data_IF_807812433817
#
_entry.id   IF_807812433817
#
_cell.length_a   1.000
_cell.length_b   1.000
_cell.length_c   1.000
_cell.angle_alpha   90.00
_cell.angle_beta   90.00
_cell.angle_gamma   90.00
#
_symmetry.space_group_name_H-M   'P 1'
#
loop_
_entity.id
_entity.type
_entity.pdbx_description
1 polymer ?
#
# COMPACT_ATOMS: atom_id res chain seq x y z
N UNK A 1 -3.38 -7.90 -9.18
CA UNK A 1 -3.10 -8.08 -7.65
C UNK A 1 -2.08 -6.86 -7.10
N UNK A 2 -0.86 -6.09 -7.72
CA UNK A 2 -0.47 -5.22 -7.12
C UNK A 2 -2.01 -4.03 -6.82
N UNK A 3 -2.46 -3.62 -7.46
CA UNK A 3 -3.71 -2.58 -7.66
C UNK A 3 -4.86 -3.38 -6.70
N UNK A 4 -5.06 -4.53 -6.33
CA UNK A 4 -5.95 -5.32 -5.64
C UNK A 4 -5.50 -5.43 -4.22
N UNK A 5 -4.10 -5.32 -4.36
CA UNK A 5 -3.56 -5.59 -2.73
C UNK A 5 -3.33 -3.99 -2.49
N UNK A 6 -3.20 -2.61 -3.41
CA UNK A 6 -3.95 -1.39 -2.59
C UNK A 6 -5.17 -1.05 -2.56
N UNK A 7 -6.34 -1.68 -3.20
CA UNK A 7 -7.29 -1.79 -3.13
C UNK A 7 -8.00 -2.22 -1.75
N UNK A 8 -7.45 -3.77 -0.70
CA UNK A 8 -7.73 -3.78 0.29
C UNK A 8 -6.56 -3.23 1.59
N UNK A 9 -5.88 -1.91 1.14
CA UNK A 9 -5.54 -1.15 2.21
C UNK A 9 -6.53 -0.60 2.98
N UNK A 10 -6.04 -1.42 4.54
CA UNK A 10 -6.81 -0.47 5.67
C UNK A 10 -7.93 -1.68 5.81
N UNK A 11 -8.72 -2.48 4.85
CA UNK A 11 -9.45 -3.48 5.06
C UNK A 11 -8.58 -5.05 5.38
N UNK A 12 -7.71 -5.44 4.60
CA UNK A 12 -6.89 -6.02 5.80
C UNK A 12 -5.84 -5.71 6.62
N UNK A 13 -5.44 -6.41 7.73
CA UNK A 13 -4.43 -6.10 8.38
C UNK A 13 -2.61 -5.73 7.54
N UNK A 14 -2.53 -4.72 8.59
CA UNK A 14 -1.08 -4.03 7.48
C UNK A 14 0.34 -5.43 7.28
N UNK A 15 -0.05 -6.16 8.79
CA UNK A 15 1.34 -7.10 8.18
C UNK A 15 0.88 -8.14 7.38
N UNK A 16 -0.32 -8.40 7.33
CA UNK A 16 -0.63 -9.37 6.22
C UNK A 16 -0.56 -9.01 4.82
N UNK A 17 -0.74 -7.47 4.44
CA UNK A 17 -0.40 -6.75 3.09
C UNK A 17 1.03 -6.77 2.55
N UNK A 18 1.58 -6.22 3.92
CA UNK A 18 3.55 -6.37 3.67
C UNK A 18 3.82 -7.94 3.33
N UNK A 19 3.56 -9.06 4.28
CA UNK A 19 3.70 -10.06 3.84
C UNK A 19 3.30 -10.19 2.06
N UNK A 20 1.99 -10.23 1.81
CA UNK A 20 1.55 -10.21 -0.02
C UNK A 20 2.41 -9.94 -0.81
N UNK A 21 2.78 -8.20 -0.07
CA UNK A 21 3.82 -7.46 -0.60
C UNK A 21 4.67 -7.95 -1.34
N UNK A 22 5.50 -8.38 0.18
CA UNK A 22 6.66 -9.19 0.17
C UNK A 22 7.05 -10.71 -1.00
N UNK A 23 5.54 -11.54 -1.06
CA UNK A 23 5.58 -12.24 -2.24
C UNK A 23 5.67 -12.09 -3.55
N UNK A 24 4.75 -10.94 -3.91
CA UNK A 24 4.67 -10.33 -4.92
C UNK A 24 5.81 -9.71 -5.74
N UNK A 25 6.67 -9.16 -4.39
CA UNK A 25 8.08 -8.72 -5.25
C UNK A 25 9.06 -9.68 -5.37
N UNK A 26 8.94 -10.86 -4.90
CA UNK A 26 9.77 -12.40 -4.71
C UNK A 26 9.18 -13.45 -6.05
N UNK A 27 8.43 -12.37 -6.63
CA UNK A 27 7.53 -13.07 -7.63
C UNK A 27 6.79 -14.68 -7.60
N UNK A 28 6.13 -14.83 -5.67
CA UNK A 28 5.27 -15.69 -5.53
C UNK A 28 4.10 -15.72 -5.60
N UNK A 29 3.59 -15.19 -6.71
CA UNK A 29 2.18 -14.46 -6.61
C UNK A 29 1.23 -15.78 -6.72
N UNK A 30 1.56 -17.28 -6.78
CA UNK A 30 0.40 -17.91 -6.25
C UNK A 30 0.29 -18.38 -4.49
N UNK A 31 1.82 -18.20 -3.59
CA UNK A 31 1.37 -17.97 -2.33
C UNK A 31 1.06 -16.56 -1.76
N UNK A 32 1.10 -15.37 -2.62
CA UNK A 32 0.48 -14.17 -2.00
C UNK A 32 -0.85 -13.90 -1.93
N UNK A 33 -1.61 -14.92 -2.96
CA UNK A 33 -3.15 -15.30 -3.41
C UNK A 33 -3.66 -15.70 -2.49
N UNK A 34 -3.10 -17.36 -2.31
CA UNK A 34 -3.62 -17.79 -1.02
C UNK A 34 -3.44 -17.15 0.34
N UNK A 35 -2.58 -16.23 1.07
CA UNK A 35 -2.32 -15.51 1.78
C UNK A 35 -3.66 -14.46 2.06
N UNK A 36 -3.59 -13.55 0.50
CA UNK A 36 -4.61 -12.76 0.83
C UNK A 36 -6.36 -13.41 0.62
N UNK A 37 -6.65 -14.59 -0.01
CA UNK A 37 -7.69 -15.16 0.03
C UNK A 37 -8.09 -15.86 1.40
N UNK A 38 -6.93 -16.30 2.12
CA UNK A 38 -6.80 -16.88 3.30
C UNK A 38 -7.04 -16.01 4.42
N UNK A 39 -6.75 -14.49 4.18
CA UNK A 39 -6.98 -13.39 5.05
C UNK A 39 -8.78 -12.81 5.19
N UNK A 40 -8.56 -12.59 3.47
CA UNK A 40 -10.23 -12.12 3.67
C UNK A 40 -10.86 -13.29 3.99
N UNK A 41 -11.06 -14.74 3.64
CA UNK A 41 -11.85 -15.62 4.54
C UNK A 41 -11.86 -15.83 6.13
N UNK A 42 -10.94 -15.63 6.44
CA UNK A 42 -10.70 -15.64 8.01
C UNK A 42 -11.24 -14.95 8.48
N UNK A 43 -11.02 -13.36 8.10
CA UNK A 43 -11.54 -11.99 8.75
C UNK A 43 -13.11 -11.77 8.19
N UNK A 44 -13.71 -12.69 7.47
CA UNK A 44 -15.02 -12.47 6.86
C UNK A 44 -15.33 -10.87 6.04
N UNK A 45 -13.61 -10.52 5.41
CA UNK A 45 -13.51 -9.42 4.99
C UNK A 45 -14.72 -9.05 3.60
N UNK A 46 -15.57 -8.37 3.19
CA UNK A 46 -15.95 -8.33 1.99
C UNK A 46 -15.26 -8.28 0.89
N UNK A 47 -15.66 -8.32 -0.32
CA UNK A 47 -15.14 -8.08 -1.19
C UNK A 47 -16.13 -7.53 -2.25
N UNK A 48 -16.10 -6.65 -2.90
CA UNK A 48 -16.61 -5.94 -3.84
C UNK A 48 -16.99 -7.08 -5.09
N UNK A 49 -17.87 -7.56 -5.92
CA UNK A 49 -18.02 -8.00 -7.12
C UNK A 49 -16.78 -7.71 -8.25
N UNK A 50 -16.58 -7.27 -8.23
CA UNK A 50 -15.19 -6.69 -8.94
C UNK A 50 -14.02 -7.24 -8.47
N UNK A 51 -13.70 -6.82 -7.29
CA UNK A 51 -12.81 -7.79 -6.54
C UNK A 51 -12.51 -9.19 -6.48
N UNK A 52 -13.90 -9.53 -6.22
CA UNK A 52 -14.05 -11.04 -6.16
C UNK A 52 -13.98 -11.63 -7.86
N UNK A 53 -14.40 -11.16 -8.90
CA UNK A 53 -14.19 -11.30 -10.26
C UNK A 53 -12.57 -11.43 -10.71
N UNK A 54 -12.00 -10.00 -10.34
CA UNK A 54 -10.42 -10.42 -10.15
C UNK A 54 -9.67 -11.13 -9.66
N UNK A 55 -9.95 -11.07 -8.52
CA UNK A 55 -9.44 -12.86 -7.66
C UNK A 55 -9.97 -14.21 -8.45
N UNK A 56 -10.91 -13.98 -8.81
CA UNK A 56 -11.52 -15.33 -9.65
C UNK A 56 -10.66 -15.54 -11.35
N UNK A 57 -9.77 -14.50 -11.83
CA UNK A 57 -9.15 -14.18 -12.67
C UNK A 57 -7.59 -14.39 -12.25
N UNK A 58 -7.25 -13.86 -10.71
CA UNK A 58 -5.60 -13.80 -11.04
C UNK A 58 -5.51 -15.31 -10.21
N UNK A 59 -6.32 -16.05 -9.90
CA UNK A 59 -6.29 -17.37 -8.99
C UNK A 59 -6.43 -18.55 -10.74
N UNK A 60 -7.06 -18.07 -11.68
CA UNK A 60 -6.75 -18.67 -12.92
C UNK A 60 -5.67 -18.96 -13.18
N UNK A 61 -5.21 -17.77 -13.57
CA UNK A 61 -3.89 -17.49 -14.03
C UNK A 61 -2.74 -17.78 -13.50
N UNK A 62 -3.16 -17.67 -12.22
CA UNK A 62 -1.48 -18.54 -11.33
C UNK A 62 -1.93 -20.02 -11.03
N UNK A 63 -2.99 -20.78 -11.76
CA UNK A 63 -3.44 -22.02 -11.77
C UNK A 63 -3.53 -22.54 -9.84
N UNK A 64 -4.00 -21.91 -9.30
CA UNK A 64 -4.23 -21.77 -7.82
C UNK A 64 -5.71 -22.26 -7.53
N UNK A 65 -6.65 -22.77 -6.73
CA UNK A 65 -7.62 -24.14 -6.48
C UNK A 65 -8.32 -22.01 -6.15
N UNK A 66 -9.47 -21.88 -6.75
CA UNK A 66 -10.93 -20.97 -6.41
C UNK A 66 -11.43 -21.23 -5.51
N UNK A 67 -11.70 -22.41 -5.05
CA UNK A 67 -12.69 -23.00 -4.20
C UNK A 67 -12.48 -21.74 -2.67
N UNK A 68 -11.57 -21.00 -2.67
CA UNK A 68 -11.70 -20.07 -1.62
C UNK A 68 -12.44 -18.95 -1.61
N UNK A 69 -12.10 -18.61 -3.03
CA UNK A 69 -12.84 -17.11 -3.74
C UNK A 69 -14.09 -17.15 -3.60
N UNK A 70 -14.38 -18.59 -4.01
CA UNK A 70 -15.97 -18.40 -4.15
C UNK A 70 -16.62 -18.60 -2.73
N UNK A 71 -15.83 -19.02 -1.54
CA UNK A 71 -16.60 -18.68 -0.49
C UNK A 71 -16.50 -17.07 0.17
N UNK A 72 -15.84 -16.35 -0.52
CA UNK A 72 -15.54 -14.50 0.42
C UNK A 72 -16.97 -14.41 -0.05
N UNK A 73 -17.02 -13.59 1.09
CA UNK A 73 -18.17 -12.80 1.04
C UNK A 73 -18.43 -11.65 0.23
N UNK A 74 -19.34 -11.80 -0.93
CA UNK A 74 -19.72 -10.72 -2.01
C UNK A 74 -20.51 -9.61 -0.80
N UNK A 75 -20.03 -8.36 -1.13
CA UNK A 75 -21.13 -7.64 -1.16
C UNK A 75 -20.40 -6.01 -1.01
N UNK A 76 -20.55 -4.92 -1.68
CA UNK A 76 -20.34 -3.54 -1.60
C UNK A 76 -19.91 -3.78 -0.58
N UNK A 77 -18.25 -3.19 -0.12
CA UNK A 77 -17.61 -2.88 0.98
C UNK A 77 -18.19 -1.33 1.48
N UNK A 78 -19.17 -1.80 2.44
CA UNK A 78 -19.86 -0.48 3.26
C UNK A 78 -18.96 0.38 3.27
N UNK A 79 -18.41 1.43 3.22
CA UNK A 79 -17.84 3.06 3.37
C UNK A 79 -17.00 3.16 5.49
N UNK A 80 -18.08 1.84 5.52
CA UNK A 80 -17.97 1.80 7.35
C UNK A 80 -16.37 1.73 8.34
N UNK A 81 -15.29 1.50 7.37
CA UNK A 81 -14.19 1.71 7.78
C UNK A 81 -13.73 3.34 7.50
N UNK A 82 -14.51 4.27 8.10
CA UNK A 82 -13.45 5.53 7.33
C UNK A 82 -12.27 5.81 7.86
N UNK A 83 -11.19 5.25 7.44
CA UNK A 83 -10.02 5.34 8.11
C UNK A 83 -9.74 6.87 8.67
N UNK A 84 -9.10 7.31 9.96
CA UNK A 84 -8.57 8.84 10.69
C UNK A 84 -7.38 8.84 10.46
N UNK A 85 -6.52 9.97 9.51
CA UNK A 85 -5.69 10.04 9.56
C UNK A 85 -5.17 11.69 10.48
N UNK A 86 -4.10 11.60 10.44
CA UNK A 86 -3.59 12.99 10.98
C UNK A 86 -1.74 13.22 11.01
N UNK A 87 -1.61 14.52 10.12
CA UNK A 87 -0.22 15.24 10.54
C UNK A 87 0.27 15.53 12.04
N UNK A 88 -0.39 15.39 13.12
CA UNK A 88 0.17 15.38 14.07
C UNK A 88 1.22 14.61 14.56
N UNK A 89 1.58 15.20 15.60
CA UNK A 89 2.76 14.54 16.23
C UNK A 89 2.01 13.34 17.06
N UNK A 90 2.87 11.85 17.21
CA UNK A 90 2.18 10.91 18.09
C UNK A 90 3.63 10.73 18.84
N UNK A 91 3.30 10.83 20.66
CA UNK A 91 4.48 10.63 21.71
C UNK A 91 5.65 11.28 21.08
N UNK A 92 5.64 12.66 20.63
CA UNK A 92 6.88 13.49 20.04
C UNK A 92 7.33 13.50 18.44
N UNK A 93 6.74 12.05 17.82
CA UNK A 93 7.20 12.37 16.93
C UNK A 93 6.19 11.95 15.83
N UNK A 94 6.89 13.13 14.36
CA UNK A 94 6.29 13.25 13.30
C UNK A 94 6.16 12.06 12.27
N UNK A 95 5.30 11.55 11.69
CA UNK A 95 5.20 10.51 10.74
C UNK A 95 6.32 10.78 9.42
N UNK A 96 7.07 11.60 9.52
CA UNK A 96 8.12 11.75 8.36
C UNK A 96 9.51 11.58 8.81
N UNK A 97 9.63 11.20 10.43
CA UNK A 97 10.51 11.17 10.86
C UNK A 97 11.52 9.82 10.85
N UNK A 98 12.08 10.09 10.16
CA UNK A 98 13.52 8.89 10.05
C UNK A 98 12.93 8.45 9.09
N UNK A 99 12.02 8.14 8.38
CA UNK A 99 11.84 7.24 7.42
C UNK A 99 13.13 7.85 5.90
N UNK A 100 13.17 9.48 6.46
CA UNK A 100 14.17 9.17 4.48
C UNK A 100 15.90 8.72 5.51
N UNK A 101 16.63 8.74 6.34
CA UNK A 101 17.17 8.26 7.19
C UNK A 101 17.13 6.92 6.52
N UNK A 102 16.40 5.92 7.15
CA UNK A 102 16.11 4.68 6.43
C UNK A 102 15.64 4.47 5.12
N UNK A 103 14.94 5.36 4.61
CA UNK A 103 14.81 4.55 3.00
C UNK A 103 15.78 4.90 1.70
N UNK A 104 16.62 6.16 2.33
CA UNK A 104 17.22 6.69 1.03
C UNK A 104 18.49 6.27 0.07
N UNK A 105 19.06 5.05 0.88
CA UNK A 105 19.84 4.22 0.18
C UNK A 105 18.81 3.27 -0.89
N UNK A 106 17.90 2.96 -0.46
CA UNK A 106 17.03 1.88 -1.45
C UNK A 106 16.16 3.17 -2.54
N UNK A 107 16.19 4.08 -2.26
CA UNK A 107 15.17 5.00 -3.36
C UNK A 107 16.28 6.02 -4.09
N UNK A 108 17.65 5.62 -4.01
CA UNK A 108 18.37 6.15 -4.92
C UNK A 108 18.84 4.83 -5.88
N UNK A 109 18.37 3.89 -5.95
CA UNK A 109 18.46 2.49 -6.56
C UNK A 109 17.21 2.15 -7.17
N UNK A 110 16.32 2.97 -7.08
CA UNK A 110 14.87 2.45 -7.68
C UNK A 110 14.16 3.76 -8.80
N UNK A 111 14.22 2.59 -9.83
CA UNK A 111 13.90 3.59 -10.78
C UNK A 111 12.28 4.35 -10.66
N UNK A 112 12.50 5.98 -11.16
CA UNK A 112 11.30 6.36 -11.18
C UNK A 112 10.60 6.39 -9.96
N UNK A 113 11.14 6.87 -8.69
CA UNK A 113 10.41 7.45 -7.60
C UNK A 113 10.52 8.69 -7.91
N UNK A 114 8.91 9.04 -7.70
CA UNK A 114 8.30 10.32 -8.01
C UNK A 114 8.46 11.76 -6.80
N UNK A 115 7.97 10.74 -5.44
CA UNK A 115 7.29 11.46 -4.25
C UNK A 115 7.41 10.30 -2.93
N UNK A 116 7.74 10.71 -1.96
CA UNK A 116 7.59 10.42 -0.48
C UNK A 116 7.22 10.68 0.59
N UNK A 117 6.09 10.37 0.96
CA UNK A 117 4.91 10.95 1.90
C UNK A 117 4.89 9.99 3.21
N UNK A 118 4.66 10.75 4.25
CA UNK A 118 4.30 9.74 5.52
C UNK A 118 2.98 10.46 6.11
N UNK A 119 2.40 9.73 6.59
CA UNK A 119 1.19 10.23 7.37
C UNK A 119 0.79 9.22 8.87
N UNK A 120 0.41 9.57 10.08
CA UNK A 120 -0.08 8.53 11.07
C UNK A 120 -1.79 8.15 10.74
N UNK A 121 -2.13 7.33 10.66
CA UNK A 121 -3.35 6.25 10.63
C UNK A 121 -3.70 6.15 12.15
N UNK A 122 -5.10 6.75 12.97
CA UNK A 122 -5.49 6.61 14.15
C UNK A 122 -6.82 5.74 14.25
N UNK A 123 -6.66 4.88 13.62
CA UNK A 123 -7.42 3.55 13.00
C UNK A 123 -7.10 2.54 12.96
N UNK A 124 -7.38 1.36 13.26
CA UNK A 124 -6.94 0.26 12.77
C UNK A 124 -7.38 -0.43 11.61
N UNK A 125 -6.40 -1.10 11.29
CA UNK A 125 -6.95 -2.02 9.77
C UNK A 125 -7.01 -3.33 10.13
N UNK A 126 -8.27 -4.07 9.18
CA UNK A 126 -8.39 -4.90 9.35
C UNK A 126 -9.24 -5.46 9.96
N UNK A 127 -10.01 -7.11 10.65
CA UNK A 127 -10.05 -7.41 11.48
C UNK A 127 -9.11 -8.00 12.69
N UNK A 128 -7.98 -8.05 12.49
CA UNK A 128 -7.08 -8.02 13.56
C UNK A 128 -6.62 -6.59 13.63
N UNK A 129 -6.86 -6.25 15.11
CA UNK A 129 -6.33 -5.11 15.36
C UNK A 129 -4.93 -4.59 15.57
N UNK A 130 -4.01 -4.28 14.61
CA UNK A 130 -2.85 -4.09 14.86
C UNK A 130 -2.69 -2.66 15.77
N UNK A 131 -1.26 -2.10 16.29
CA UNK A 131 -1.45 -1.37 17.31
C UNK A 131 -1.55 0.23 16.18
N UNK A 132 -2.46 1.47 17.30
CA UNK A 132 -2.61 2.58 16.91
C UNK A 132 -1.68 3.61 17.31
N UNK A 133 -1.48 4.67 17.39
CA UNK A 133 -1.44 4.88 15.77
C UNK A 133 -0.54 4.25 14.81
N UNK A 134 -0.78 3.85 13.40
CA UNK A 134 -0.05 3.31 12.67
C UNK A 134 0.65 4.04 11.32
N UNK A 135 2.32 3.68 11.30
CA UNK A 135 2.51 4.78 10.15
C UNK A 135 2.73 4.50 8.29
N UNK A 136 1.65 5.14 7.61
CA UNK A 136 1.49 5.10 6.43
C UNK A 136 2.80 5.93 5.66
N UNK A 137 3.63 5.51 4.78
CA UNK A 137 4.21 5.39 4.13
C UNK A 137 3.78 5.69 2.47
N UNK A 138 3.27 6.94 2.04
CA UNK A 138 2.85 6.94 0.50
C UNK A 138 3.76 7.02 -0.44
N UNK A 139 4.14 6.36 -1.63
CA UNK A 139 5.26 6.56 -2.79
C UNK A 139 4.55 6.60 -4.16
N UNK A 140 4.47 7.63 -4.53
CA UNK A 140 4.40 7.81 -6.13
C UNK A 140 5.77 7.52 -7.16
N UNK A 141 5.16 6.60 -7.98
CA UNK A 141 6.18 5.93 -9.03
C UNK A 141 5.62 6.39 -10.54
N UNK A 142 6.35 6.64 -11.10
CA UNK A 142 6.31 7.00 -12.20
C UNK A 142 6.18 4.91 -13.06
N UNK A 143 5.75 5.48 -14.64
CA UNK A 143 5.76 4.24 -15.41
C UNK A 143 6.57 3.42 -15.43
N UNK A 144 7.99 4.05 -15.39
CA UNK A 144 9.26 2.98 -15.80
C UNK A 144 9.35 2.25 -14.18
N UNK A 145 8.53 2.51 -12.86
CA UNK A 145 8.75 2.40 -11.39
C UNK A 145 8.17 0.75 -11.00
N UNK A 146 8.74 -0.01 -10.10
CA UNK A 146 8.38 -1.03 -9.95
C UNK A 146 7.31 -1.14 -8.46
N UNK A 147 5.91 -0.82 -8.82
CA UNK A 147 5.58 -0.83 -7.71
C UNK A 147 5.40 -1.87 -6.10
N UNK A 148 6.10 -3.40 -6.37
CA UNK A 148 5.66 -4.17 -5.95
C UNK A 148 7.14 -4.34 -5.14
N UNK A 149 8.63 -4.20 -6.14
CA UNK A 149 9.82 -3.90 -5.64
C UNK A 149 10.03 -2.70 -4.95
N UNK A 150 9.62 -1.49 -4.72
CA UNK A 150 9.22 -0.53 -3.93
C UNK A 150 8.70 -0.32 -2.85
N UNK A 151 7.28 -1.08 -3.02
CA UNK A 151 6.92 -1.04 -1.73
C UNK A 151 7.77 -2.63 -0.34
N UNK A 152 8.18 -3.95 -1.04
CA UNK A 152 9.47 -4.11 -0.44
C UNK A 152 9.96 -3.85 0.13
N UNK A 153 11.13 -3.14 -0.53
CA UNK A 153 12.80 -3.08 -0.41
C UNK A 153 12.48 -1.70 0.58
N UNK A 154 11.43 -0.38 0.35
CA UNK A 154 11.41 0.53 1.39
C UNK A 154 10.99 -0.12 2.71
N UNK A 155 9.71 -0.92 2.78
CA UNK A 155 9.38 -1.34 4.00
C UNK A 155 10.53 -2.22 4.36
N UNK A 156 10.76 -3.36 4.09
CA UNK A 156 12.19 -3.73 4.56
C UNK A 156 13.04 -2.50 4.74
N UNK A 157 13.70 -2.01 4.30
CA UNK A 157 14.28 -0.58 4.75
C UNK A 157 14.01 0.14 6.52
N UNK A 158 12.72 0.72 5.85
CA UNK A 158 11.83 0.83 7.62
C UNK A 158 12.30 0.17 8.75
N UNK A 159 11.81 -1.15 8.40
CA UNK A 159 12.03 -2.47 9.37
C UNK A 159 12.86 -2.80 10.26
N UNK A 160 14.08 -2.75 9.20
CA UNK A 160 15.71 -2.50 9.65
C UNK A 160 15.95 -1.18 10.54
N UNK A 161 15.36 -0.55 10.25
CA UNK A 161 15.78 0.68 11.29
C UNK A 161 14.58 1.05 12.12
N UNK A 162 13.80 0.15 12.83
CA UNK A 162 12.71 -0.27 13.63
C UNK A 162 11.93 0.75 13.68
N UNK A 163 11.49 1.13 12.77
CA UNK A 163 10.55 2.13 11.86
C UNK A 163 9.05 0.42 11.61
N UNK A 164 8.07 0.63 12.28
CA UNK A 164 7.22 0.09 12.07
C UNK A 164 6.01 1.16 11.38
N UNK A 165 5.95 0.66 9.46
CA UNK A 165 5.07 1.50 8.45
C UNK A 165 4.32 0.57 7.87
N UNK A 166 3.08 0.62 7.07
CA UNK A 166 2.52 0.27 5.76
C UNK A 166 2.93 1.14 5.05
N UNK A 167 3.51 0.37 3.80
CA UNK A 167 4.24 0.96 2.81
C UNK A 167 3.30 1.29 1.78
N UNK A 168 2.50 2.15 1.25
CA UNK A 168 1.30 1.98 -0.24
C UNK A 168 2.09 2.67 -1.42
N UNK A 169 2.13 2.15 -2.17
CA UNK A 169 2.91 2.55 -4.00
C UNK A 169 1.95 2.78 -4.99
N UNK A 170 1.38 4.14 -5.04
CA UNK A 170 0.73 4.30 -6.04
C UNK A 170 1.79 5.13 -7.63
N UNK A 171 0.64 4.33 -8.44
CA UNK A 171 1.44 4.33 -9.92
C UNK A 171 0.97 5.65 -10.66
N UNK A 172 1.71 6.45 -11.28
CA UNK A 172 0.97 7.59 -12.55
C UNK A 172 0.19 6.98 -12.84
N UNK A 173 -1.10 7.66 -12.91
CA UNK A 173 -2.21 7.65 -13.47
C UNK A 173 -3.15 6.56 -12.78
N UNK A 174 -2.39 5.78 -12.48
CA UNK A 174 -3.87 4.61 -11.39
C UNK A 174 -4.73 5.84 -10.53
N UNK A 175 -6.21 4.97 -10.66
CA UNK A 175 -7.08 6.10 -9.68
C UNK A 175 -6.56 5.61 -7.85
N UNK A 176 -6.18 6.49 -6.96
CA UNK A 176 -6.35 6.27 -5.66
C UNK A 176 -7.04 6.04 -5.21
N UNK A 177 -7.51 5.04 -4.40
CA UNK A 177 -9.14 4.56 -3.49
C UNK A 177 -8.72 5.88 -2.53
N UNK A 178 -10.09 5.74 -2.05
CA UNK A 178 -10.80 6.83 -1.16
C UNK A 178 -9.70 6.38 0.16
N UNK A 179 -9.38 5.72 0.40
CA UNK A 179 -8.13 5.38 1.80
C UNK A 179 -6.86 6.46 1.20
N UNK A 180 -6.27 5.90 0.29
CA UNK A 180 -5.51 7.03 -0.51
C UNK A 180 -5.40 8.30 -0.11
N UNK A 181 -6.53 8.72 -1.18
CA UNK A 181 -7.09 10.14 -1.60
C UNK A 181 -7.08 10.78 0.20
N UNK A 182 -7.65 10.38 1.18
CA UNK A 182 -7.88 10.72 2.51
C UNK A 182 -6.26 10.56 3.38
N UNK A 183 -5.61 9.50 3.29
CA UNK A 183 -4.00 9.56 3.56
C UNK A 183 -3.21 10.85 3.27
N UNK A 184 -3.42 10.95 1.92
CA UNK A 184 -2.24 12.08 1.12
C UNK A 184 -2.95 13.60 1.28
N UNK A 185 -3.92 13.70 1.67
CA UNK A 185 -4.73 15.09 2.41
C UNK A 185 -3.90 15.74 3.89
N UNK A 186 -3.71 13.97 4.63
CA UNK A 186 -3.11 14.81 6.05
C UNK A 186 -1.75 14.38 5.64
N UNK A 187 -0.72 14.13 5.11
CA UNK A 187 0.49 13.17 4.42
C UNK A 187 1.60 14.33 4.60
N UNK A 188 2.60 14.06 5.27
CA UNK A 188 3.82 15.29 4.92
C UNK A 188 4.83 14.79 4.33
N UNK A 189 5.16 15.16 3.27
CA UNK A 189 6.35 15.30 2.75
C UNK A 189 7.51 14.90 3.20
N UNK A 190 8.56 13.78 2.95
CA UNK A 190 9.56 13.20 3.43
C UNK A 190 10.44 13.98 2.49
N UNK A 191 11.31 14.71 2.97
CA UNK A 191 12.08 15.38 2.23
C UNK A 191 13.61 14.30 2.14
N UNK A 192 13.47 13.55 1.02
CA UNK A 192 14.59 12.42 1.35
C UNK A 192 15.41 13.57 0.10
N UNK A 193 16.82 13.30 0.88
CA UNK A 193 17.95 14.07 0.19
C UNK A 193 18.52 13.22 -1.35
N UNK A 194 17.06 13.93 -2.41
CA UNK A 194 17.66 13.70 -3.80
C UNK A 194 18.62 14.11 -4.44
N UNK A 195 19.53 13.21 -4.70
CA UNK A 195 20.93 13.72 -5.32
C UNK A 195 20.75 13.52 -6.81
N UNK A 196 19.46 12.98 -7.04
CA UNK A 196 18.61 12.67 -8.92
C UNK A 196 18.50 14.32 -8.93
N UNK A 197 19.28 14.90 -9.73
CA UNK A 197 19.40 16.58 -10.33
C UNK A 197 18.90 15.73 -11.52
N UNK A 198 17.27 15.96 -11.89
CA UNK A 198 16.82 16.07 -13.20
C UNK A 198 17.57 17.92 -13.10
N UNK A 199 18.27 17.79 -14.23
CA UNK A 199 18.80 19.02 -14.35
C UNK A 199 17.47 19.89 -14.72
N UNK A 200 17.23 20.75 -14.33
CA UNK A 200 16.38 22.09 -14.86
C UNK A 200 17.15 22.50 -15.81
N UNK A 201 15.92 22.31 -16.49
CA UNK A 201 16.44 22.91 -18.22
C UNK A 201 16.82 24.30 -18.20
N UNK A 202 18.13 24.11 -18.32
CA UNK A 202 19.24 24.85 -18.62
C UNK A 202 18.54 26.64 -19.33
N UNK A 203 18.21 27.47 -18.43
CA UNK A 203 18.11 28.41 -19.56
C UNK A 203 18.85 28.57 -20.51
N UNK A 204 18.04 29.01 -21.88
CA UNK A 204 18.91 28.94 -23.31
C UNK A 204 19.95 29.82 -23.14
N UNK A 205 21.46 29.28 -23.20
CA UNK A 205 22.16 29.95 -23.32
C UNK A 205 22.35 30.43 -24.90
N UNK A 206 22.66 31.96 -25.03
CA UNK A 206 22.25 32.32 -26.21
C UNK A 206 23.76 31.97 -27.21
N UNK A 207 23.41 31.63 -28.48
CA UNK A 207 24.01 30.63 -29.06
C UNK A 207 25.52 31.37 -29.80
N UNK A 208 26.05 30.47 -30.06
CA UNK A 208 27.82 31.42 -30.71
C UNK A 208 27.74 31.07 -32.09
N UNK A 209 28.27 32.27 -32.70
CA UNK A 209 28.02 32.15 -34.24
C UNK A 209 28.77 31.44 -34.92
N UNK A 210 28.88 30.68 -36.21
CA UNK A 210 29.17 29.99 -36.65
C UNK A 210 30.28 30.74 -37.38
N UNK A 211 31.83 30.16 -37.10
CA UNK A 211 32.80 30.92 -38.08
C UNK A 211 32.76 29.00 -39.45
N UNK A 212 33.16 29.82 -40.31
CA UNK A 212 33.37 28.88 -41.69
C UNK A 212 33.89 27.72 -41.55
N UNK A 213 33.42 26.53 -42.69
CA UNK A 213 34.03 25.58 -43.00
C UNK A 213 35.05 25.25 -44.39
N UNK A 214 36.28 25.27 -44.36
CA UNK A 214 37.03 24.73 -45.52
C UNK A 214 38.11 24.02 -45.08
N UNK A 215 38.90 22.96 -46.35
CA UNK A 215 38.74 21.73 -45.92
C UNK A 215 40.04 20.66 -45.85
N UNK A 216 39.36 19.35 -45.44
CA UNK A 216 40.48 18.16 -45.67
C UNK A 216 42.04 18.05 -45.71
N UNK A 217 42.37 16.44 -45.28
CA UNK A 217 43.72 15.71 -45.12
C UNK A 217 44.33 15.29 -44.13
N UNK A 218 44.85 14.30 -43.58
CA UNK A 218 45.20 13.17 -44.18
C UNK A 218 45.30 12.07 -43.34
N UNK A 219 44.82 10.89 -43.43
CA UNK A 219 45.44 9.86 -42.85
C UNK A 219 46.50 9.52 -42.52
N UNK A 220 47.62 8.75 -41.78
CA UNK A 220 47.30 6.89 -41.92
C UNK A 220 46.83 6.37 -40.56
N UNK A 221 46.47 5.36 -40.14
CA UNK A 221 46.37 3.77 -40.10
C UNK A 221 47.80 3.07 -38.66
N UNK A 222 47.03 1.83 -38.35
CA UNK A 222 47.16 0.82 -37.55
C UNK A 222 47.49 1.02 -36.10
N UNK A 223 46.37 0.33 -34.97
CA UNK A 223 47.45 -0.99 -33.98
C UNK A 223 46.36 -1.07 -33.71
N UNK A 224 46.19 -2.50 -33.53
CA UNK A 224 45.47 -3.61 -32.94
C UNK A 224 46.08 -4.27 -32.05
N UNK A 225 45.75 -4.14 -30.61
CA UNK A 225 45.97 -5.78 -29.85
C UNK A 225 44.89 -5.53 -28.38
N UNK A 226 44.45 -6.00 -27.38
CA UNK A 226 44.20 -7.39 -27.13
C UNK A 226 43.52 -7.49 -26.49
N UNK A 227 42.28 -8.38 -26.36
CA UNK A 227 41.07 -9.17 -25.18
C UNK A 227 42.23 -10.25 -24.91
N UNK A 228 41.95 -10.32 -23.24
CA UNK A 228 42.29 -11.01 -22.21
C UNK A 228 41.25 -12.06 -22.63
N UNK A 229 41.73 -13.29 -22.72
CA UNK A 229 40.51 -14.47 -22.64
C UNK A 229 40.86 -14.65 -20.85
N UNK A 230 39.34 -15.12 -20.47
CA UNK A 230 39.12 -16.30 -19.60
C UNK A 230 39.63 -17.04 -18.20
N UNK A 231 39.12 -16.95 -17.10
CA UNK A 231 39.12 -18.45 -17.15
C UNK A 231 37.69 -18.99 -16.16
N UNK A 232 36.95 -20.42 -16.92
CA UNK A 232 35.93 -21.03 -16.45
C UNK A 232 35.85 -21.59 -15.04
N UNK A 233 34.90 -21.27 -14.47
CA UNK A 233 34.75 -21.94 -13.31
C UNK A 233 34.31 -23.16 -13.82
N UNK A 234 34.59 -24.51 -12.84
CA UNK A 234 34.30 -25.80 -12.86
C UNK A 234 32.76 -25.79 -12.26
N UNK A 235 32.39 -26.94 -12.63
CA UNK A 235 31.25 -27.03 -11.99
C UNK A 235 31.39 -28.57 -10.85
N UNK A 236 30.81 -27.89 -9.73
CA UNK A 236 30.67 -28.58 -8.64
C UNK A 236 29.62 -29.66 -8.78
N UNK A 237 29.26 -31.03 -8.87
CA UNK A 237 28.51 -32.06 -8.63
C UNK A 237 28.64 -32.23 -7.05
N UNK A 238 27.50 -31.91 -6.50
CA UNK A 238 26.98 -32.90 -5.11
C UNK A 238 25.40 -32.91 -5.27
N UNK A 239 25.88 -34.61 -5.14
CA UNK A 239 24.78 -35.71 -5.59
C UNK A 239 24.43 -35.31 -4.21
N UNK A 240 22.58 -35.43 -4.00
CA UNK A 240 21.97 -35.34 -2.96
C UNK A 240 22.49 -37.17 -1.91
N UNK A 241 22.80 -36.40 -0.47
CA UNK A 241 22.36 -37.86 0.28
C UNK A 241 21.47 -38.17 0.67
N UNK A 242 21.09 -39.69 0.69
CA UNK A 242 19.55 -40.47 1.02
C UNK A 242 19.04 -40.03 2.17
N UNK A 243 17.61 -39.87 2.22
CA UNK A 243 17.06 -39.64 3.73
C UNK A 243 16.53 -40.93 4.06
N UNK A 244 17.07 -40.87 5.54
CA UNK A 244 16.55 -41.87 6.49
C UNK A 244 15.08 -41.68 6.82
N UNK A 245 14.10 -42.75 6.63
CA UNK A 245 12.82 -42.81 7.44
C UNK A 245 13.02 -43.44 8.69
N UNK A 246 12.01 -43.61 9.41
CA UNK A 246 11.61 -45.06 10.08
C UNK A 246 11.27 -43.86 11.64
N UNK A 247 10.36 -44.57 12.54
CA UNK A 247 8.77 -44.64 11.94
C UNK A 247 7.99 -43.93 12.90
N UNK A 248 6.33 -44.22 12.51
CA UNK A 248 4.97 -43.92 13.16
C UNK A 248 4.96 -43.93 14.40
N UNK A 249 3.76 -43.26 15.20
CA UNK A 249 2.85 -43.43 16.17
C UNK A 249 2.85 -44.72 16.88
N UNK A 250 2.28 -44.21 18.57
CA UNK A 250 0.89 -44.56 18.39
C UNK A 250 0.00 -43.74 18.92
N UNK A 251 -1.51 -44.23 18.75
CA UNK A 251 -2.46 -43.57 18.85
C UNK A 251 -3.43 -43.36 20.37
N UNK A 252 -4.27 -42.48 20.39
CA UNK A 252 -5.12 -43.20 21.29
C UNK A 252 -5.00 -42.52 22.56
N UNK A 253 -6.16 -41.53 22.84
CA UNK A 253 -6.75 -41.39 23.83
C UNK A 253 -8.16 -40.93 22.99
N UNK A 254 -9.48 -41.49 23.49
CA UNK A 254 -10.46 -41.04 22.87
C UNK A 254 -11.23 -40.50 24.03
N UNK A 255 -12.07 -39.85 23.94
CA UNK A 255 -13.10 -38.81 25.18
C UNK A 255 -13.04 -38.93 26.25
N UNK A 256 -14.06 -38.18 27.20
CA UNK A 256 -15.38 -37.42 27.09
C UNK A 256 -15.75 -36.33 27.10
N UNK A 257 -16.44 -36.16 26.31
CA UNK A 257 -17.81 -35.14 26.82
C UNK A 257 -17.93 -34.63 27.86
N UNK A 258 -18.02 -32.81 27.71
CA UNK A 258 -18.22 -32.12 28.69
C UNK A 258 -18.94 -30.82 27.83
N UNK A 259 -20.27 -31.16 27.26
CA UNK A 259 -21.25 -30.39 27.35
C UNK A 259 -21.60 -29.43 28.27
N UNK A 260 -20.92 -28.33 28.51
CA UNK A 260 -21.05 -26.94 29.66
C UNK A 260 -22.25 -26.53 28.51
N UNK A 261 -23.68 -26.58 28.61
CA UNK A 261 -24.64 -25.50 28.47
C UNK A 261 -24.44 -24.16 28.97
N UNK A 262 -24.35 -23.36 27.95
CA UNK A 262 -24.34 -22.42 28.05
C UNK A 262 -25.48 -21.67 28.12
N UNK A 263 -25.86 -21.62 29.14
CA UNK A 263 -27.93 -21.38 28.88
C UNK A 263 -28.24 -20.52 30.00
N UNK A 264 -27.34 -19.68 30.93
CA UNK A 264 -27.80 -18.41 31.68
C UNK A 264 -27.09 -17.21 31.31
N UNK A 265 -26.84 -17.20 29.65
CA UNK A 265 -26.61 -16.25 29.22
C UNK A 265 -28.08 -15.70 28.82
N UNK A 266 -28.60 -14.69 28.75
CA UNK A 266 -28.94 -13.72 29.82
C UNK A 266 -30.14 -12.61 29.89
N UNK A 267 -30.81 -13.13 30.85
CA UNK A 267 -32.19 -12.42 31.14
C UNK A 267 -31.79 -11.07 30.88
N UNK A 268 -30.57 -10.49 31.58
CA UNK A 268 -29.62 -9.20 31.55
C UNK A 268 -29.60 -8.34 30.44
N UNK A 269 -29.32 -9.33 29.26
CA UNK A 269 -28.76 -8.95 27.74
C UNK A 269 -30.25 -8.88 27.00
N UNK A 270 -31.37 -9.62 27.17
CA UNK A 270 -32.43 -9.17 26.78
C UNK A 270 -33.02 -7.97 27.05
N UNK A 271 -33.00 -7.66 28.17
CA UNK A 271 -33.27 -6.24 28.90
C UNK A 271 -32.60 -5.08 28.09
N UNK A 272 -31.13 -5.61 28.25
CA UNK A 272 -30.34 -4.48 27.40
C UNK A 272 -30.80 -4.12 26.47
N UNK A 273 -30.65 -4.97 25.06
CA UNK A 273 -31.48 -4.91 24.01
C UNK A 273 -32.74 -4.59 23.87
N UNK A 274 -33.89 -4.45 24.91
CA UNK A 274 -35.23 -3.50 24.71
C UNK A 274 -34.69 -2.68 24.96
N UNK A 275 -33.85 -2.31 26.09
CA UNK A 275 -33.59 -0.76 26.55
C UNK A 275 -33.13 0.10 25.29
N UNK A 276 -32.34 -0.59 24.26
CA UNK A 276 -31.07 0.27 23.20
C UNK A 276 -32.03 0.06 21.99
N UNK A 277 -33.19 -0.48 21.96
CA UNK A 277 -34.62 -0.51 20.62
C UNK A 277 -35.07 0.71 21.33
N UNK A 278 -35.61 1.16 22.52
CA UNK A 278 -36.51 2.46 23.07
C UNK A 278 -35.68 3.30 22.89
N UNK A 279 -34.49 3.47 23.46
CA UNK A 279 -33.21 4.61 23.24
C UNK A 279 -33.38 5.03 21.50
N UNK A 280 -33.32 4.07 20.47
CA UNK A 280 -33.26 3.99 19.23
C UNK A 280 -34.76 4.75 18.60
N UNK A 281 -35.62 4.32 19.09
CA UNK A 281 -37.34 4.68 18.64
C UNK A 281 -37.32 6.32 18.99
N UNK A 282 -36.94 6.40 20.40
CA UNK A 282 -36.86 7.98 20.78
C UNK A 282 -36.23 8.98 20.43
N UNK A 283 -35.14 8.22 19.80
CA UNK A 283 -34.21 9.27 18.91
C UNK A 283 -35.42 10.00 17.53
N UNK A 284 -35.67 8.34 16.73
CA UNK A 284 -36.38 9.15 15.93
C UNK A 284 -37.47 9.42 15.70
N UNK A 285 -38.30 9.81 16.63
CA UNK A 285 -39.34 10.88 17.27
C UNK A 285 -38.84 11.99 17.82
N UNK A 286 -37.76 12.29 17.99
CA UNK A 286 -37.13 13.49 18.81
C UNK A 286 -36.50 14.31 17.79
N UNK A 287 -36.53 14.14 16.14
CA UNK A 287 -35.65 14.89 15.23
C UNK A 287 -36.20 14.94 14.19
N UNK A 288 -37.03 15.73 14.21
CA UNK A 288 -38.15 16.07 13.23
C UNK A 288 -36.66 17.28 12.46
N UNK A 289 -35.76 16.71 11.49
CA UNK A 289 -35.45 18.07 10.22
C UNK A 289 -33.91 17.96 10.41
N UNK A 290 -32.94 16.98 9.84
CA UNK A 290 -31.96 17.27 8.86
C UNK A 290 -31.54 16.59 7.69
N UNK A 291 -32.55 16.70 6.99
CA UNK A 291 -32.39 16.72 5.48
C UNK A 291 -31.96 17.10 4.97
N UNK A 292 -30.39 17.29 4.65
CA UNK A 292 -29.89 18.37 4.20
C UNK A 292 -28.23 17.82 3.68
N UNK A 293 -28.33 16.59 2.71
CA UNK A 293 -27.88 15.86 1.87
C UNK A 293 -28.11 15.81 0.49
N UNK A 294 -29.27 16.69 0.28
CA UNK A 294 -29.72 16.42 -1.21
C UNK A 294 -28.78 17.81 -2.12
N UNK A 295 -27.37 17.72 -2.10
CA UNK A 295 -26.97 19.21 -2.97
C UNK A 295 -25.71 18.59 -4.10
N UNK A 296 -26.91 18.90 -5.20
CA UNK A 296 -26.29 18.69 -6.36
C UNK A 296 -24.83 17.64 -6.69
N UNK A 297 -25.30 16.27 -7.94
CA UNK A 297 -24.56 15.98 -8.71
C UNK A 297 -25.07 16.00 -10.09
N UNK A 298 -25.03 17.02 -10.57
CA UNK A 298 -24.83 17.71 -12.30
C UNK A 298 -23.76 17.17 -12.85
N UNK A 299 -23.80 16.43 -13.43
CA UNK A 299 -22.75 16.15 -14.85
C UNK A 299 -21.77 17.02 -15.30
N UNK A 300 -20.06 16.40 -14.53
CA UNK A 300 -19.22 16.35 -15.00
C UNK A 300 -18.38 15.43 -15.99
N UNK A 301 -18.11 15.49 -16.78
CA UNK A 301 -17.38 14.37 -18.23
C UNK A 301 -16.40 13.91 -16.91
N UNK A 302 -15.97 13.03 -16.70
CA UNK A 302 -14.43 12.93 -16.35
C UNK A 302 -13.78 12.18 -17.23
N UNK A 303 -12.52 13.01 -18.27
CA UNK A 303 -11.84 12.94 -18.74
C UNK A 303 -10.53 12.05 -17.82
N UNK A 304 -10.37 11.43 -18.21
CA UNK A 304 -8.99 10.72 -17.23
C UNK A 304 -7.82 11.65 -17.04
N UNK A 305 -7.67 12.43 -15.85
CA UNK A 305 -6.45 13.14 -15.48
C UNK A 305 -5.65 12.22 -14.83
N UNK A 306 -3.94 12.38 -14.99
CA UNK A 306 -3.08 11.78 -14.63
C UNK A 306 -3.22 12.74 -13.18
N UNK A 307 -2.88 11.99 -11.91
CA UNK A 307 -2.85 12.35 -10.41
C UNK A 307 -1.34 13.31 -10.62
N UNK A 308 -1.90 14.94 -10.22
CA UNK A 308 -0.90 15.28 -10.27
C UNK A 308 -0.49 15.47 -8.64
N UNK A 309 1.03 14.78 -8.91
CA UNK A 309 1.39 14.71 -7.08
C UNK A 309 1.94 15.74 -6.55
N UNK A 310 1.77 16.91 -7.38
CA UNK A 310 2.15 18.25 -6.96
C UNK A 310 1.11 18.92 -6.22
N UNK A 311 -0.13 18.75 -6.78
CA UNK A 311 -1.41 19.66 -6.43
C UNK A 311 -1.73 18.86 -5.48
N UNK A 312 -1.77 17.96 -5.23
CA UNK A 312 -2.39 17.26 -3.85
C UNK A 312 -2.12 17.75 -2.64
N UNK A 313 -0.77 18.71 -2.60
CA UNK A 313 -0.33 19.27 -1.29
C UNK A 313 -0.65 20.79 -1.57
N UNK A 314 -1.39 21.47 -2.72
CA UNK A 314 -1.53 22.89 -2.76
C UNK A 314 -2.84 23.31 -2.67
N UNK A 315 -3.76 22.58 -2.50
CA UNK A 315 -5.04 22.86 -2.46
C UNK A 315 -5.88 22.21 -0.97
N UNK A 316 -5.33 22.53 -0.28
CA UNK A 316 -6.60 22.60 1.01
C UNK A 316 -7.75 23.48 1.31
N UNK A 317 -8.12 23.85 0.18
CA UNK A 317 -9.35 25.09 0.17
C UNK A 317 -10.69 23.93 0.92
N UNK A 318 -10.73 24.53 2.24
CA UNK A 318 -12.19 24.50 2.74
C UNK A 318 -13.50 25.39 2.03
N UNK A 319 -14.27 25.39 1.81
CA UNK A 319 -15.25 26.21 1.45
C UNK A 319 -14.72 27.47 0.51
N UNK A 320 -13.65 26.95 -0.57
CA UNK A 320 -13.28 27.91 -1.16
C UNK A 320 -12.28 29.33 -0.56
N UNK A 321 -12.07 28.62 0.53
CA UNK A 321 -11.17 29.49 1.12
C UNK A 321 -9.69 29.33 1.99
N UNK A 322 -8.51 29.60 1.29
CA UNK A 322 -6.91 28.58 1.82
C UNK A 322 -6.90 28.99 3.07
N UNK A 323 -6.55 27.82 3.77
CA UNK A 323 -6.02 27.66 5.29
C UNK A 323 -5.26 28.83 5.01
N UNK A 324 -5.00 29.98 6.40
CA UNK A 324 -3.81 30.70 6.34
C UNK A 324 -3.23 30.19 7.25
N UNK A 325 -1.67 30.01 7.28
CA UNK A 325 -0.65 29.46 8.53
C UNK A 325 -0.60 30.38 9.38
N UNK A 326 -0.53 29.10 10.62
CA UNK A 326 -0.60 29.90 12.32
C UNK A 326 0.50 30.81 12.32
N UNK A 327 -0.27 31.78 12.56
CA UNK A 327 0.92 33.25 12.84
C UNK A 327 1.45 32.72 14.07
N UNK A 328 3.47 33.04 13.55
CA UNK A 328 4.07 32.55 15.07
C UNK A 328 3.98 34.01 15.86
N UNK A 329 3.15 34.06 16.87
CA UNK A 329 4.18 35.04 18.06
C UNK A 329 5.45 34.65 18.37
N UNK A 330 6.08 35.75 18.82
CA UNK A 330 7.21 35.91 18.99
C UNK A 330 6.97 36.19 20.32
#
# INVERSE_FOLDING_TARGET
MHDLLLGLAGRLDDDALSDARELLASAEVDRALDLVAGCLAAGPVPVSRAEHDELAQLFLAAHADPAVVERLPVAEPDLVTRHRFTAAQVAGVAAEDGVADAANRVLDVLPDIRAVWAVWRTTPAGPATGPVPHRVVLIGVGQQGSAPATAYRVEHALRRAGIRASVEVLRDGAEPTDYHQTAMRYANEVTAARTNVIASPAAPKPAPEPPRREPELTAPTISSNSAPQVPEPEPWSSTPSPVTPVPAAPQAAEDPAESGTDESLNDSELDLLRQLQEELARREQTEPGSSAWQGDLSSGNSTSASFDWTEANSTTMVNGMPLQPPETRS
#
